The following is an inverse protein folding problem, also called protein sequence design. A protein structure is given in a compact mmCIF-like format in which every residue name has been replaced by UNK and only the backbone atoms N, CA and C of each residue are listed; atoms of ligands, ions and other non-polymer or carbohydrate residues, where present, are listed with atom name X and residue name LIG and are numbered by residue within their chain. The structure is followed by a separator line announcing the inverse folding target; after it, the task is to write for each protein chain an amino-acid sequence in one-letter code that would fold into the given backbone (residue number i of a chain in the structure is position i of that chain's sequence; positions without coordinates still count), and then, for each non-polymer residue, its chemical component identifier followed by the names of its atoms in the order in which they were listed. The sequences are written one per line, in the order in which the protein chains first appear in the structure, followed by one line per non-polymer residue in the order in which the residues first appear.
data_IF_069679630788
#
_entry.id   IF_069679630788
#
_cell.length_a   1.000
_cell.length_b   1.000
_cell.length_c   1.000
_cell.angle_alpha   90.00
_cell.angle_beta   90.00
_cell.angle_gamma   90.00
#
_symmetry.space_group_name_H-M   'P 1'
#
loop_
_entity.id
_entity.type
_entity.pdbx_description
1 polymer ?
#
# COMPACT_ATOMS: atom_id res chain seq x y z
N UNK A 1 12.24 3.48 -11.59
CA UNK A 1 11.98 4.58 -11.42
C UNK A 1 12.06 4.99 -9.55
N UNK A 2 12.88 5.52 -8.78
CA UNK A 2 12.90 5.47 -7.56
C UNK A 2 11.54 6.55 -6.95
N UNK A 3 10.75 5.84 -6.61
CA UNK A 3 9.25 5.98 -6.03
C UNK A 3 9.94 7.82 -5.26
N UNK A 4 9.54 8.87 -5.37
CA UNK A 4 9.37 10.01 -3.88
C UNK A 4 9.10 9.75 -2.66
N UNK A 5 9.92 9.34 -1.97
CA UNK A 5 9.56 8.73 -0.23
C UNK A 5 8.26 9.93 -0.13
N UNK A 6 8.76 11.10 -0.26
CA UNK A 6 7.81 12.55 0.59
C UNK A 6 6.47 12.46 -0.37
N UNK A 7 6.56 11.96 -2.00
CA UNK A 7 5.29 12.25 -2.65
C UNK A 7 4.40 11.19 -2.44
N UNK A 8 4.77 10.46 -1.63
CA UNK A 8 4.26 8.74 -1.74
C UNK A 8 3.66 9.85 -0.20
N UNK A 9 4.23 10.10 0.44
CA UNK A 9 3.74 10.34 2.06
C UNK A 9 2.62 11.36 1.83
N UNK A 10 2.97 12.26 1.11
CA UNK A 10 2.15 13.32 0.82
C UNK A 10 0.59 12.93 -0.18
N UNK A 11 0.92 12.22 -0.95
CA UNK A 11 -0.09 11.28 -1.48
C UNK A 11 -1.26 10.78 -0.52
N UNK A 12 -0.07 9.96 0.57
CA UNK A 12 -1.35 9.02 1.41
C UNK A 12 -2.34 10.02 2.67
N UNK A 13 -0.98 10.81 2.78
CA UNK A 13 -1.84 11.60 4.58
C UNK A 13 -3.33 12.74 3.40
N UNK A 14 -3.40 12.69 1.90
CA UNK A 14 -4.60 13.27 1.45
C UNK A 14 -5.38 12.21 1.11
N UNK A 15 -5.04 10.49 1.41
CA UNK A 15 -5.98 9.44 0.93
C UNK A 15 -6.92 8.93 2.26
N UNK A 16 -5.82 9.80 3.27
CA UNK A 16 -6.34 9.00 4.90
C UNK A 16 -6.87 10.28 5.19
N UNK A 17 -6.75 11.57 4.85
CA UNK A 17 -7.44 12.92 5.17
C UNK A 17 -6.98 13.47 6.76
N UNK A 18 -5.56 12.89 6.54
CA UNK A 18 -4.63 13.88 7.85
C UNK A 18 -4.07 15.23 7.22
N UNK A 19 -4.22 15.89 7.79
CA UNK A 19 -3.82 17.19 7.61
C UNK A 19 -3.17 17.46 8.64
N UNK A 20 -1.85 18.79 7.56
CA UNK A 20 -0.56 18.41 8.41
C UNK A 20 -0.57 19.58 9.45
N UNK A 21 -1.85 20.13 9.78
CA UNK A 21 -1.84 20.27 11.14
C UNK A 21 -2.24 19.45 12.51
N UNK A 22 -2.37 18.78 12.36
CA UNK A 22 -3.13 17.50 13.25
C UNK A 22 -1.89 16.68 13.32
N UNK A 23 -1.33 16.54 11.98
CA UNK A 23 0.22 15.71 11.81
C UNK A 23 1.31 17.01 13.16
N UNK A 24 0.86 18.00 12.24
CA UNK A 24 2.39 18.69 13.28
C UNK A 24 1.80 18.60 15.13
N UNK A 25 0.64 18.35 15.57
CA UNK A 25 0.05 18.43 16.96
C UNK A 25 0.64 17.18 17.72
N UNK A 26 0.63 15.94 16.55
CA UNK A 26 0.46 14.43 16.93
C UNK A 26 2.27 14.38 17.44
N UNK A 27 2.97 15.07 16.28
CA UNK A 27 3.91 14.62 16.31
C UNK A 27 5.07 15.39 17.10
N UNK A 28 4.06 16.27 17.73
CA UNK A 28 4.76 17.61 18.78
C UNK A 28 5.76 18.79 18.24
N UNK A 29 5.42 18.50 16.53
CA UNK A 29 6.12 19.08 15.95
C UNK A 29 5.67 21.21 15.00
N UNK A 30 6.31 21.98 14.78
CA UNK A 30 5.61 22.95 14.52
C UNK A 30 4.84 22.81 13.21
N UNK A 31 3.92 23.12 12.65
CA UNK A 31 3.04 23.33 11.64
C UNK A 31 4.18 23.82 10.11
N UNK A 32 4.96 25.14 10.53
CA UNK A 32 5.88 25.56 9.47
C UNK A 32 6.70 24.60 9.29
N UNK A 33 7.39 23.48 9.62
CA UNK A 33 8.37 22.32 9.54
C UNK A 33 7.45 20.85 9.33
N UNK A 34 6.40 20.65 9.06
CA UNK A 34 5.56 19.46 8.93
C UNK A 34 5.73 20.13 7.20
N UNK A 35 5.34 21.87 7.23
CA UNK A 35 5.14 22.21 5.74
C UNK A 35 6.28 21.89 4.60
N UNK A 36 7.08 22.38 5.68
CA UNK A 36 8.47 22.20 4.56
C UNK A 36 8.94 21.12 4.53
N UNK A 37 8.80 20.35 4.93
CA UNK A 37 9.01 18.75 4.78
C UNK A 37 7.95 18.22 3.56
N UNK A 38 7.30 18.42 3.51
CA UNK A 38 6.17 18.00 2.47
C UNK A 38 6.14 19.14 1.20
N UNK A 39 7.07 19.94 0.81
CA UNK A 39 7.46 20.96 0.27
C UNK A 39 8.97 20.67 -0.71
N UNK A 40 9.34 19.55 0.39
CA UNK A 40 10.74 19.52 -0.29
C UNK A 40 11.62 20.49 0.35
N UNK A 41 11.27 21.12 1.00
CA UNK A 41 12.17 22.87 1.58
C UNK A 41 13.21 22.30 2.48
N UNK A 42 12.97 20.87 3.72
CA UNK A 42 13.36 20.81 4.58
C UNK A 42 13.61 18.92 4.27
N UNK A 43 14.77 18.20 4.83
CA UNK A 43 15.03 16.76 4.59
C UNK A 43 15.05 16.28 6.08
N UNK A 44 13.75 15.71 6.56
CA UNK A 44 14.19 15.12 7.97
C UNK A 44 15.44 13.92 8.19
N UNK A 45 15.57 13.74 9.00
CA UNK A 45 16.30 12.39 9.70
C UNK A 45 15.42 11.30 9.32
N UNK A 46 15.63 10.05 8.97
CA UNK A 46 14.98 8.63 9.02
C UNK A 46 14.27 8.58 10.47
N UNK A 47 14.99 8.50 11.48
CA UNK A 47 13.84 8.62 12.44
C UNK A 47 13.23 9.57 12.60
N UNK A 48 13.62 10.61 12.39
CA UNK A 48 12.82 11.86 12.35
C UNK A 48 11.61 11.64 11.66
N UNK A 49 11.47 11.46 10.22
CA UNK A 49 10.67 11.05 9.80
C UNK A 49 9.83 9.53 9.75
N UNK A 50 10.54 8.54 10.45
CA UNK A 50 9.32 7.09 11.15
C UNK A 50 8.64 7.54 11.96
N UNK A 51 8.75 8.58 12.59
CA UNK A 51 8.18 9.02 13.81
C UNK A 51 6.74 9.76 13.60
N UNK A 52 7.16 10.60 12.36
CA UNK A 52 5.91 10.82 11.30
C UNK A 52 4.89 10.07 10.75
N UNK A 53 5.55 9.17 10.35
CA UNK A 53 5.11 8.10 9.76
C UNK A 53 4.00 7.34 10.86
N UNK A 54 4.55 7.27 12.11
CA UNK A 54 3.91 6.05 13.09
C UNK A 54 2.94 7.47 13.88
N UNK A 55 3.28 8.73 13.88
CA UNK A 55 2.62 9.43 13.82
C UNK A 55 0.83 9.12 12.96
N UNK A 56 1.14 9.33 11.96
CA UNK A 56 0.34 9.12 11.01
C UNK A 56 -0.89 7.75 11.46
N UNK A 57 -0.25 7.06 11.57
CA UNK A 57 -0.45 4.98 11.81
C UNK A 57 -1.32 5.37 13.30
N UNK A 58 -1.22 6.29 14.21
CA UNK A 58 -1.73 6.58 15.41
C UNK A 58 -2.83 7.14 15.06
N UNK A 59 -3.09 8.11 14.07
CA UNK A 59 -3.90 8.99 13.70
C UNK A 59 -4.95 8.13 13.05
N UNK A 60 -4.39 7.54 12.05
CA UNK A 60 -5.22 6.34 10.87
C UNK A 60 -4.64 5.16 10.89
N UNK A 61 -5.22 4.18 12.17
CA UNK A 61 -4.82 2.54 11.86
C UNK A 61 -4.35 2.31 10.13
N UNK A 62 -3.57 1.32 10.12
CA UNK A 62 -2.95 1.07 8.77
C UNK A 62 -2.28 2.13 7.89
N UNK A 63 -2.25 3.03 8.13
CA UNK A 63 -1.35 4.66 7.26
C UNK A 63 -0.34 3.73 6.71
N UNK A 64 0.59 3.09 7.90
CA UNK A 64 2.14 2.59 7.44
C UNK A 64 2.42 1.94 6.78
N UNK A 65 1.74 1.01 6.70
CA UNK A 65 1.72 -0.59 6.35
C UNK A 65 1.25 -0.27 4.77
N UNK A 66 0.39 0.31 4.14
CA UNK A 66 -0.22 1.36 2.78
C UNK A 66 0.89 2.12 2.67
N UNK A 67 1.19 2.44 3.31
CA UNK A 67 2.92 3.46 3.30
C UNK A 67 3.92 2.77 2.66
N UNK A 68 4.43 1.95 3.19
CA UNK A 68 5.27 1.33 3.01
C UNK A 68 5.33 0.22 1.99
N UNK A 69 3.94 -0.32 1.37
CA UNK A 69 3.61 -1.31 0.20
C UNK A 69 4.01 0.26 -0.90
N UNK A 70 3.21 1.48 -0.55
CA UNK A 70 3.30 2.27 -2.03
C UNK A 70 4.62 2.51 -2.24
N UNK A 71 5.90 2.36 -1.26
CA UNK A 71 6.91 2.76 -1.61
C UNK A 71 7.66 1.41 -2.31
N UNK A 72 7.58 0.41 -2.09
CA UNK A 72 7.83 -0.63 -2.40
C UNK A 72 7.60 -1.00 -4.43
N UNK A 73 6.49 -0.35 -4.39
CA UNK A 73 5.68 -0.40 -5.78
C UNK A 73 4.91 -1.73 -5.44
N UNK A 74 4.23 -1.40 -7.17
CA UNK A 74 3.68 -3.44 -7.50
C UNK A 74 4.67 -3.56 -7.61
N UNK A 75 4.41 -5.23 -6.39
CA UNK A 75 5.74 -6.03 -6.92
C UNK A 75 5.37 -6.88 -8.13
N UNK A 76 5.89 -6.77 -8.96
CA UNK A 76 6.47 -7.42 -10.43
C UNK A 76 7.03 -8.57 -9.77
N UNK A 77 6.69 -9.42 -8.91
CA UNK A 77 7.08 -10.72 -8.97
C UNK A 77 6.65 -11.38 -10.29
N UNK A 78 7.54 -11.69 -10.92
CA UNK A 78 7.46 -13.18 -11.72
C UNK A 78 6.19 -14.15 -11.54
N UNK A 79 5.48 -14.82 -12.25
CA UNK A 79 4.32 -16.07 -11.32
C UNK A 79 5.42 -16.82 -10.63
N UNK A 80 6.76 -17.35 -10.93
CA UNK A 80 7.58 -18.17 -11.18
C UNK A 80 8.13 -17.48 -9.52
N UNK A 81 8.47 -16.67 -9.48
CA UNK A 81 8.84 -15.86 -7.97
C UNK A 81 7.94 -15.78 -7.16
N UNK A 82 6.73 -15.81 -7.13
CA UNK A 82 5.49 -15.53 -6.18
C UNK A 82 5.38 -17.00 -5.91
N UNK A 83 5.56 -18.16 -6.87
CA UNK A 83 5.28 -19.84 -6.69
C UNK A 83 6.22 -19.57 -5.46
N UNK A 84 7.11 -19.46 -5.73
CA UNK A 84 8.61 -20.11 -4.87
C UNK A 84 8.57 -19.29 -3.56
N UNK A 85 7.75 -18.35 -3.26
CA UNK A 85 7.56 -17.80 -1.81
C UNK A 85 6.02 -18.22 -1.27
N UNK A 86 5.55 -19.35 -2.16
CA UNK A 86 4.47 -20.03 -1.25
C UNK A 86 4.69 -20.94 -0.47
N UNK A 87 4.47 -21.00 1.05
CA UNK A 87 4.38 -22.32 1.75
C UNK A 87 3.58 -23.57 0.99
N UNK A 88 3.61 -24.40 1.20
CA UNK A 88 2.46 -25.72 0.90
C UNK A 88 1.15 -25.39 1.15
N UNK A 89 0.93 -24.58 2.15
CA UNK A 89 -0.47 -24.47 2.18
C UNK A 89 -1.54 -22.82 1.37
N UNK A 90 -0.22 -22.28 1.14
CA UNK A 90 -0.44 -21.21 0.30
C UNK A 90 -0.96 -21.48 -0.88
N UNK A 91 0.47 -22.64 -1.40
CA UNK A 91 0.22 -22.87 -3.01
C UNK A 91 -1.25 -23.73 -3.13
N UNK A 92 -1.37 -24.75 -2.17
CA UNK A 92 -2.75 -25.83 -2.24
C UNK A 92 -4.01 -24.77 -2.42
N UNK A 93 -4.00 -23.07 -1.67
CA UNK A 93 -5.30 -22.92 -1.88
C UNK A 93 -5.05 -21.92 -2.92
N UNK A 94 -4.30 -21.43 -3.42
CA UNK A 94 -3.91 -21.15 -4.71
C UNK A 94 -4.15 -21.67 -5.65
N UNK A 95 -4.43 -23.21 -5.62
CA UNK A 95 -4.35 -24.07 -6.96
C UNK A 95 -5.71 -24.42 -6.89
N UNK A 96 -6.31 -24.36 -5.25
CA UNK A 96 -7.73 -24.68 -5.50
C UNK A 96 -8.48 -23.40 -6.17
N UNK A 97 -8.33 -21.98 -5.75
CA UNK A 97 -9.13 -20.69 -6.32
C UNK A 97 -8.41 -21.17 -7.65
N UNK A 98 -7.74 -21.16 -8.36
CA UNK A 98 -7.33 -21.50 -10.04
C UNK A 98 -8.89 -22.31 -10.46
N UNK A 99 -8.55 -23.95 -10.20
CA UNK A 99 -9.70 -24.81 -10.34
C UNK A 99 -11.00 -24.05 -10.00
N UNK A 100 -11.86 -23.50 -9.25
CA UNK A 100 -12.76 -22.74 -8.95
C UNK A 100 -13.09 -21.86 -9.85
N UNK A 101 -11.74 -20.96 -10.15
CA UNK A 101 -11.82 -19.87 -11.67
C UNK A 101 -12.42 -20.41 -12.70
N UNK A 102 -11.90 -21.60 -13.13
CA UNK A 102 -11.71 -22.45 -14.03
C UNK A 102 -13.06 -23.09 -14.16
N UNK A 103 -13.39 -23.68 -13.43
CA UNK A 103 -15.26 -24.31 -13.77
C UNK A 103 -16.38 -23.35 -13.53
N UNK A 104 -15.93 -21.72 -12.71
CA UNK A 104 -17.05 -20.53 -13.27
C UNK A 104 -16.54 -20.47 -14.93
N UNK A 105 -15.87 -19.90 -15.50
CA UNK A 105 -15.50 -19.74 -16.43
C UNK A 105 -16.28 -21.13 -17.88
N UNK A 106 -15.90 -22.05 -17.07
CA UNK A 106 -16.72 -23.14 -18.37
C UNK A 106 -18.17 -23.27 -18.14
N UNK A 107 -18.87 -23.08 -16.91
CA UNK A 107 -19.79 -22.96 -16.93
C UNK A 107 -21.04 -22.13 -17.56
N UNK A 108 -20.02 -20.26 -17.40
CA UNK A 108 -20.68 -19.16 -17.95
C UNK A 108 -20.59 -19.77 -19.71
N UNK A 109 -19.73 -20.27 -20.14
CA UNK A 109 -19.76 -20.39 -21.99
C UNK A 109 -20.86 -21.22 -21.62
N UNK A 110 -21.29 -22.46 -21.22
CA UNK A 110 -22.33 -23.37 -21.40
C UNK A 110 -23.57 -22.89 -21.07
N UNK A 111 -24.00 -21.40 -20.32
CA UNK A 111 -25.28 -21.09 -20.23
C UNK A 111 -24.96 -20.24 -21.61
N UNK A 112 -24.41 -19.49 -22.48
CA UNK A 112 -24.11 -18.58 -23.22
C UNK A 112 -24.28 -19.64 -24.49
N UNK A 113 -24.14 -20.94 -24.90
CA UNK A 113 -24.51 -21.56 -25.63
C UNK A 113 -25.36 -22.52 -25.92
N UNK A 114 -26.62 -22.46 -24.69
CA UNK A 114 -28.02 -23.08 -24.61
C UNK A 114 -28.85 -21.79 -24.87
N UNK A 115 -28.32 -20.48 -24.86
CA UNK A 115 -29.00 -19.08 -25.21
C UNK A 115 -29.43 -18.66 -26.20
N UNK A 116 -28.27 -19.35 -27.30
CA UNK A 116 -28.35 -19.26 -28.79
C UNK A 116 -28.98 -20.06 -29.40
#
# INVERSE_FOLDING_TARGET
MKRDYIEVFAAKLRKYGIKGKDLAEASGRNPKTISEILNRKASPSIESFNHLIECCDQLSPGFADEYYLALVGPIDFSPEQLIRRLDTSQLASLMYAIGQRIQDYGQSQRKDAIAS
#
